data_IF_731100513018
#
_entry.id   IF_731100513018
#
_cell.length_a   1.000
_cell.length_b   1.000
_cell.length_c   1.000
_cell.angle_alpha   90.00
_cell.angle_beta   90.00
_cell.angle_gamma   90.00
#
_symmetry.space_group_name_H-M   'P 1'
#
loop_
_entity.id
_entity.type
_entity.pdbx_description
1 polymer ?
#
# COMPACT_ATOMS: atom_id res chain seq x y z
N UNK A 1 -7.21 -11.76 -21.21
CA UNK A 1 -5.70 -11.54 -20.99
C UNK A 1 -5.33 -11.55 -20.22
N UNK A 2 -4.06 -12.05 -19.19
CA UNK A 2 -4.22 -11.99 -17.40
C UNK A 2 -3.11 -10.83 -17.61
N UNK A 3 -3.61 -9.61 -17.05
CA UNK A 3 -2.89 -8.61 -16.41
C UNK A 3 -1.66 -8.93 -15.69
N UNK A 4 -0.38 -9.32 -16.42
CA UNK A 4 0.31 -9.20 -15.57
C UNK A 4 0.50 -7.95 -14.37
N UNK A 5 -0.19 -7.82 -13.25
CA UNK A 5 0.01 -6.69 -12.24
C UNK A 5 1.44 -7.40 -11.70
N UNK A 6 2.23 -6.36 -11.63
CA UNK A 6 3.55 -6.89 -10.89
C UNK A 6 3.94 -6.84 -9.63
N UNK A 7 3.67 -8.32 -9.51
CA UNK A 7 3.80 -8.72 -8.54
C UNK A 7 4.61 -8.13 -7.49
N UNK A 8 4.40 -7.18 -6.48
CA UNK A 8 4.93 -6.86 -5.12
C UNK A 8 5.36 -8.18 -4.58
N UNK A 9 5.67 -9.31 -4.72
CA UNK A 9 6.01 -9.75 -4.06
C UNK A 9 7.20 -10.62 -4.46
N UNK A 10 8.06 -10.52 -3.45
CA UNK A 10 9.28 -10.88 -3.71
C UNK A 10 9.41 -11.81 -4.24
N UNK A 11 10.26 -11.91 -5.68
CA UNK A 11 10.35 -12.70 -6.59
C UNK A 11 11.05 -14.22 -6.44
N UNK A 12 9.48 -15.04 -6.21
CA UNK A 12 9.64 -16.10 -5.36
C UNK A 12 10.97 -17.30 -6.32
N UNK A 13 11.11 -16.78 -7.76
CA UNK A 13 12.32 -18.21 -8.27
C UNK A 13 13.65 -17.13 -7.97
N UNK A 14 13.94 -16.28 -7.49
CA UNK A 14 15.45 -15.74 -7.50
C UNK A 14 15.09 -15.61 -5.63
N UNK A 15 14.33 -15.76 -4.81
CA UNK A 15 14.79 -16.16 -3.27
C UNK A 15 14.56 -17.46 -3.34
N UNK A 16 14.21 -18.50 -3.70
CA UNK A 16 14.62 -19.79 -3.95
C UNK A 16 15.96 -20.12 -4.14
N UNK A 17 16.53 -19.53 -5.46
CA UNK A 17 17.81 -19.50 -6.10
C UNK A 17 18.75 -18.98 -4.92
N UNK A 18 18.53 -18.33 -3.57
CA UNK A 18 19.24 -17.83 -2.57
C UNK A 18 18.83 -18.85 -1.31
N UNK A 19 18.33 -19.68 -1.39
CA UNK A 19 17.83 -20.59 -0.23
C UNK A 19 18.54 -21.52 -0.74
N UNK A 20 19.26 -21.53 -1.95
CA UNK A 20 20.23 -22.55 -2.24
C UNK A 20 21.86 -22.56 -2.43
N UNK A 21 21.83 -21.32 -1.86
CA UNK A 21 23.43 -20.19 -1.87
C UNK A 21 23.99 -19.69 -3.14
N UNK A 22 23.11 -19.52 -3.98
CA UNK A 22 22.72 -18.66 -5.04
C UNK A 22 23.21 -17.00 -4.85
N UNK A 23 24.20 -15.95 -5.34
CA UNK A 23 24.25 -14.75 -4.73
C UNK A 23 23.16 -14.13 -4.43
N UNK A 24 22.83 -12.96 -3.77
CA UNK A 24 21.78 -11.50 -3.31
C UNK A 24 21.97 -10.94 -4.27
N UNK A 25 23.09 -10.49 -4.92
CA UNK A 25 22.74 -9.14 -5.70
C UNK A 25 21.81 -8.83 -7.06
N UNK A 26 21.31 -9.69 -7.25
CA UNK A 26 20.03 -9.72 -8.32
C UNK A 26 18.67 -9.23 -7.56
N UNK A 27 18.76 -9.59 -6.45
CA UNK A 27 17.39 -9.42 -6.06
C UNK A 27 17.13 -8.04 -5.52
N UNK A 28 16.12 -7.37 -5.73
CA UNK A 28 15.77 -6.13 -5.09
C UNK A 28 14.62 -6.12 -4.38
N UNK A 29 14.39 -5.60 -2.90
CA UNK A 29 13.39 -5.67 -1.98
C UNK A 29 12.99 -3.95 -1.98
N UNK A 30 11.87 -3.64 -2.21
CA UNK A 30 11.51 -2.46 -2.21
C UNK A 30 10.44 -2.25 -1.10
N UNK A 31 11.32 -1.30 -0.46
CA UNK A 31 10.69 -0.94 0.67
C UNK A 31 9.05 -0.45 0.18
N UNK A 32 8.17 -1.26 1.00
CA UNK A 32 5.99 -0.95 1.49
C UNK A 32 5.64 -0.75 2.61
N UNK A 33 4.67 -0.39 2.73
CA UNK A 33 4.33 -0.22 4.26
C UNK A 33 2.61 0.60 4.00
N UNK A 34 1.99 0.34 5.33
CA UNK A 34 0.80 1.90 5.56
C UNK A 34 0.89 2.16 7.37
N UNK A 35 0.46 3.04 7.62
CA UNK A 35 0.17 3.59 8.71
C UNK A 35 -0.94 3.84 9.02
N UNK A 36 -2.25 3.20 10.12
CA UNK A 36 -3.30 4.21 10.54
C UNK A 36 -3.50 4.67 11.80
N UNK A 37 -3.88 5.79 11.58
CA UNK A 37 -3.82 6.72 13.06
C UNK A 37 -5.20 7.52 12.83
N UNK A 38 -5.85 7.44 14.57
CA UNK A 38 -6.80 8.29 14.61
C UNK A 38 -7.02 9.87 14.15
N UNK A 39 -8.41 10.50 13.30
CA UNK A 39 -8.23 11.02 12.79
C UNK A 39 -7.89 12.65 13.17
N UNK A 40 -7.71 12.68 14.55
CA UNK A 40 -7.41 13.46 15.57
C UNK A 40 -8.52 14.74 15.49
N UNK A 41 -10.00 14.37 15.27
CA UNK A 41 -11.49 14.79 15.73
C UNK A 41 -11.75 14.73 17.07
N UNK A 42 -11.22 14.80 18.08
CA UNK A 42 -11.66 14.65 19.52
C UNK A 42 -13.62 14.90 19.24
N UNK A 43 -14.15 14.18 19.83
CA UNK A 43 -15.44 14.83 20.06
C UNK A 43 -15.36 15.23 21.77
N UNK A 44 -15.50 16.62 21.11
CA UNK A 44 -15.25 17.95 22.10
C UNK A 44 -16.28 17.25 23.37
N UNK A 45 -16.05 17.47 24.11
CA UNK A 45 -16.79 16.70 25.86
C UNK A 45 -17.92 17.43 25.41
N UNK A 46 -19.13 17.39 25.16
CA UNK A 46 -20.41 17.94 25.36
C UNK A 46 -20.34 18.49 26.49
N UNK A 47 -20.09 19.64 27.32
CA UNK A 47 -20.34 20.49 28.16
C UNK A 47 -22.08 20.76 28.06
N UNK A 48 -23.05 19.90 28.43
CA UNK A 48 -23.99 20.26 28.68
C UNK A 48 -24.96 20.61 27.24
N UNK A 49 -25.57 19.38 26.50
CA UNK A 49 -26.73 19.72 25.58
C UNK A 49 -27.35 18.72 25.14
N UNK A 50 -28.57 18.59 25.44
CA UNK A 50 -29.80 17.82 25.40
C UNK A 50 -29.84 16.75 24.63
N UNK A 51 -29.89 15.51 24.56
CA UNK A 51 -30.87 14.24 24.26
C UNK A 51 -30.67 14.82 22.17
N UNK A 52 -29.76 14.17 22.06
CA UNK A 52 -30.08 12.83 20.60
C UNK A 52 -28.31 12.12 20.40
N UNK A 53 -27.99 11.12 21.29
CA UNK A 53 -26.44 10.31 21.18
C UNK A 53 -26.65 9.74 19.21
N UNK A 54 -26.34 11.31 18.53
CA UNK A 54 -25.80 10.66 17.35
C UNK A 54 -24.21 10.38 17.84
N UNK A 55 -23.59 9.04 18.22
CA UNK A 55 -22.37 9.02 18.88
C UNK A 55 -21.15 9.72 17.53
N UNK A 56 -20.54 10.31 17.91
CA UNK A 56 -19.65 11.13 16.79
C UNK A 56 -18.97 9.85 16.36
N UNK A 57 -19.05 9.67 14.97
CA UNK A 57 -18.78 8.78 13.96
C UNK A 57 -16.97 9.29 14.02
N UNK A 58 -15.82 8.58 14.63
CA UNK A 58 -14.83 8.62 14.72
C UNK A 58 -13.94 7.92 13.74
N UNK A 59 -12.84 8.73 12.72
CA UNK A 59 -12.74 8.10 11.39
C UNK A 59 -10.91 7.52 11.57
N UNK A 60 -10.72 7.20 11.30
CA UNK A 60 -8.87 7.17 10.73
C UNK A 60 -8.26 7.95 9.25
N UNK A 61 -7.32 8.07 9.65
CA UNK A 61 -5.89 8.58 8.57
C UNK A 61 -5.18 7.49 8.60
N UNK A 62 -5.33 6.45 7.11
CA UNK A 62 -5.01 5.61 6.57
C UNK A 62 -3.75 6.53 5.41
N UNK A 63 -2.51 6.20 5.74
CA UNK A 63 -1.00 6.76 5.26
C UNK A 63 -0.36 5.48 4.17
N UNK A 64 -0.44 5.29 3.30
CA UNK A 64 0.14 4.00 2.70
C UNK A 64 1.36 4.68 1.51
N UNK A 65 2.58 3.49 1.57
CA UNK A 65 3.82 4.18 0.88
C UNK A 65 4.28 2.81 0.38
N UNK A 66 4.77 2.97 -1.51
CA UNK A 66 5.40 2.29 -1.72
C UNK A 66 6.50 2.47 -2.41
N UNK A 67 7.30 2.11 -2.92
CA UNK A 67 9.20 1.78 -3.48
C UNK A 67 8.51 1.29 -4.65
N UNK A 68 8.30 1.78 -6.09
CA UNK A 68 8.13 1.45 -7.52
C UNK A 68 9.34 1.48 -8.17
N UNK A 69 9.82 -0.02 -8.72
CA UNK A 69 11.08 -0.11 -9.67
C UNK A 69 10.68 -0.59 -10.59
N UNK A 70 10.69 0.81 -11.88
CA UNK A 70 9.89 0.88 -12.84
C UNK A 70 10.94 0.13 -13.98
N UNK A 71 11.95 0.12 -14.18
CA UNK A 71 13.27 -0.45 -14.53
C UNK A 71 14.55 -0.41 -13.74
N UNK A 72 15.49 -1.58 -13.90
CA UNK A 72 16.53 -2.00 -13.68
C UNK A 72 18.24 -1.54 -14.49
N UNK A 73 17.91 -0.79 -15.31
CA UNK A 73 18.42 0.15 -16.35
C UNK A 73 18.27 1.17 -15.87
N UNK A 74 19.63 2.08 -15.90
CA UNK A 74 19.76 3.78 -15.42
C UNK A 74 19.69 4.53 -16.79
N UNK A 75 19.73 3.96 -17.33
CA UNK A 75 19.46 4.81 -19.39
C UNK A 75 17.84 4.51 -19.74
N UNK A 76 17.17 3.68 -18.86
CA UNK A 76 15.48 3.70 -19.51
C UNK A 76 14.68 4.76 -19.24
N UNK A 77 13.91 4.84 -20.25
CA UNK A 77 13.47 6.33 -21.00
C UNK A 77 12.20 5.87 -19.43
N UNK A 78 11.83 6.32 -18.49
CA UNK A 78 10.62 6.85 -18.03
C UNK A 78 9.27 6.86 -18.69
N UNK A 79 8.63 5.57 -18.99
CA UNK A 79 7.24 5.84 -19.83
C UNK A 79 6.57 5.78 -19.01
N UNK A 80 4.87 6.51 -19.59
CA UNK A 80 4.09 7.04 -18.92
C UNK A 80 3.19 5.73 -18.14
N UNK A 81 3.52 4.15 -18.75
CA UNK A 81 2.82 2.84 -18.81
C UNK A 81 3.68 2.41 -17.22
N UNK A 82 4.15 2.47 -16.51
CA UNK A 82 3.99 2.52 -15.52
C UNK A 82 3.53 2.82 -14.33
N UNK A 83 3.09 4.27 -14.83
CA UNK A 83 2.01 5.16 -13.99
C UNK A 83 0.92 4.38 -14.05
N UNK A 84 0.47 3.94 -14.51
CA UNK A 84 -0.83 3.06 -14.77
C UNK A 84 -0.81 2.11 -13.97
N UNK A 85 -0.13 0.75 -14.08
CA UNK A 85 0.40 -0.34 -13.33
C UNK A 85 0.49 -0.14 -11.47
N UNK A 86 1.04 1.37 -11.26
CA UNK A 86 1.20 2.16 -10.15
C UNK A 86 0.03 2.01 -9.26
N UNK A 87 -0.20 3.23 -10.15
CA UNK A 87 -2.08 3.25 -9.96
C UNK A 87 -3.41 1.95 -9.65
N UNK A 88 -3.06 1.04 -10.36
CA UNK A 88 -3.85 -0.35 -10.45
C UNK A 88 -3.48 -0.86 -8.90
N UNK A 89 -1.85 -0.96 -8.64
CA UNK A 89 -1.74 -1.62 -7.52
C UNK A 89 -2.24 -1.00 -6.26
N UNK A 90 -2.01 0.28 -5.77
CA UNK A 90 -2.13 1.12 -4.96
C UNK A 90 -3.76 1.04 -4.70
N UNK A 91 -4.55 0.88 -5.92
CA UNK A 91 -5.86 0.80 -6.07
C UNK A 91 -6.42 -0.41 -5.47
N UNK A 92 -5.59 -1.47 -6.05
CA UNK A 92 -5.93 -3.17 -5.01
C UNK A 92 -5.74 -3.13 -3.78
N UNK A 93 -4.58 -2.51 -3.50
CA UNK A 93 -4.29 -2.53 -2.18
C UNK A 93 -5.20 -2.09 -0.93
N UNK A 94 -5.63 -0.96 -0.98
CA UNK A 94 -6.66 0.22 -0.84
C UNK A 94 -7.94 -0.58 -0.58
N UNK A 95 -8.56 -1.32 -1.98
CA UNK A 95 -9.56 -2.02 -1.83
C UNK A 95 -9.45 -3.34 -0.86
N UNK A 96 -8.39 -3.79 -0.56
CA UNK A 96 -7.93 -5.34 0.13
C UNK A 96 -7.91 -4.57 1.66
N UNK A 97 -7.54 -3.36 1.48
CA UNK A 97 -7.55 -2.67 3.12
C UNK A 97 -8.97 -2.24 3.46
N UNK A 98 -9.77 -1.52 2.64
CA UNK A 98 -10.92 -1.55 3.29
C UNK A 98 -11.75 -2.63 3.22
N UNK A 99 -11.81 -3.81 2.52
CA UNK A 99 -12.47 -4.99 2.46
C UNK A 99 -11.85 -5.68 4.19
N UNK A 100 -10.96 -5.58 4.41
CA UNK A 100 -10.63 -6.33 5.49
C UNK A 100 -10.86 -5.38 6.90
N UNK A 101 -11.12 -4.29 6.75
CA UNK A 101 -11.67 -3.07 7.73
C UNK A 101 -12.88 -2.84 8.20
N UNK A 102 -13.73 -3.59 7.02
CA UNK A 102 -15.38 -3.21 6.81
C UNK A 102 -15.97 -2.15 6.18
N UNK A 103 -15.10 -1.44 5.94
CA UNK A 103 -15.03 0.15 5.45
C UNK A 103 -15.33 0.30 3.92
#
# INVERSE_FOLDING_TARGET
>A
MPTNLPQYTVDIPSMQSVITGCDLSNITILPSGFSILPDGIESRPQAIASMEDKGSEGGSLLTIAFQILTSTSPTAKLSVEPVESANALISCQLGDMQTSLEC
#
